data_IF_057412094141
#
_entry.id   IF_057412094141
#
_cell.length_a   1.000
_cell.length_b   1.000
_cell.length_c   1.000
_cell.angle_alpha   90.00
_cell.angle_beta   90.00
_cell.angle_gamma   90.00
#
_symmetry.space_group_name_H-M   'P 1'
#
loop_
_entity.id
_entity.type
_entity.pdbx_description
1 polymer ?
#
# COMPACT_ATOMS: atom_id res chain seq x y z
N UNK A 1 19.70 24.09 -2.22
CA UNK A 1 21.23 23.54 -1.63
C UNK A 1 22.09 24.05 -1.03
N UNK A 2 22.65 25.10 -1.56
CA UNK A 2 23.92 25.69 -1.01
C UNK A 2 23.84 25.80 0.14
N UNK A 3 22.79 26.46 0.80
CA UNK A 3 22.55 27.03 2.09
C UNK A 3 21.51 26.24 3.10
N UNK A 4 21.47 24.73 2.79
CA UNK A 4 20.62 24.06 3.38
C UNK A 4 20.58 24.13 5.21
N UNK A 5 22.30 24.36 5.19
CA UNK A 5 22.48 24.49 6.91
C UNK A 5 22.14 25.26 7.58
N UNK A 6 21.55 26.62 6.59
CA UNK A 6 20.83 27.37 7.43
C UNK A 6 19.04 27.37 8.10
N UNK A 7 18.86 27.21 7.51
CA UNK A 7 17.22 26.33 7.51
C UNK A 7 17.58 26.44 8.72
N UNK A 8 16.38 26.59 9.60
CA UNK A 8 16.40 26.05 11.08
C UNK A 8 15.12 24.61 10.95
N UNK A 9 15.27 23.44 11.07
CA UNK A 9 14.91 21.95 11.22
C UNK A 9 13.32 22.56 11.98
N UNK A 10 12.65 21.43 10.89
CA UNK A 10 11.07 20.94 11.79
C UNK A 10 11.56 20.12 12.79
N UNK A 11 10.15 19.84 13.29
CA UNK A 11 10.14 19.01 14.35
C UNK A 11 10.56 17.95 13.67
N UNK A 12 11.07 16.80 14.51
CA UNK A 12 10.93 15.45 14.04
C UNK A 12 9.79 14.53 14.37
N UNK A 13 9.67 14.13 13.28
CA UNK A 13 8.42 12.99 12.67
C UNK A 13 8.01 12.57 13.96
N UNK A 14 7.05 12.27 14.85
CA UNK A 14 6.43 11.51 15.87
C UNK A 14 6.53 9.79 15.51
N UNK A 15 7.62 9.39 15.21
CA UNK A 15 7.89 7.61 14.92
C UNK A 15 8.73 7.33 16.21
N UNK A 16 8.20 6.45 16.34
CA UNK A 16 8.97 5.48 18.02
C UNK A 16 10.54 5.11 17.04
N UNK A 17 11.41 5.61 17.91
CA UNK A 17 12.55 5.42 17.81
C UNK A 17 13.17 5.99 16.86
N UNK A 18 13.26 7.28 16.58
CA UNK A 18 13.38 7.57 14.88
C UNK A 18 14.96 7.97 14.86
N UNK A 19 15.81 7.52 15.74
CA UNK A 19 17.13 7.31 15.74
C UNK A 19 17.60 5.88 14.86
N UNK A 20 16.83 4.83 15.26
CA UNK A 20 16.38 3.90 14.64
C UNK A 20 16.40 3.53 13.05
N UNK A 21 16.28 4.70 12.72
CA UNK A 21 15.45 4.72 11.37
C UNK A 21 16.84 6.07 10.21
N UNK A 22 16.93 6.99 11.46
CA UNK A 22 17.69 8.00 11.05
C UNK A 22 19.05 8.10 12.30
N UNK A 23 20.10 8.46 12.07
CA UNK A 23 20.87 9.07 12.69
C UNK A 23 20.76 10.04 13.08
N UNK A 24 21.41 11.12 14.38
CA UNK A 24 21.07 12.27 14.40
C UNK A 24 21.48 13.42 13.37
N UNK A 25 22.59 13.61 12.59
CA UNK A 25 23.21 14.01 11.58
C UNK A 25 22.26 13.94 10.18
N UNK A 26 21.46 12.38 9.95
CA UNK A 26 20.41 12.15 8.68
C UNK A 26 19.64 12.68 9.10
N UNK A 27 18.68 12.58 10.05
CA UNK A 27 16.93 13.17 10.84
C UNK A 27 17.46 14.45 10.68
N UNK A 28 18.54 14.99 10.85
CA UNK A 28 19.00 16.85 11.14
C UNK A 28 18.60 17.22 10.15
N UNK A 29 19.28 16.55 8.91
CA UNK A 29 19.27 17.29 7.42
C UNK A 29 18.30 16.81 6.81
N UNK A 30 17.40 15.96 7.18
CA UNK A 30 16.21 16.04 6.50
C UNK A 30 14.63 16.63 7.21
N UNK A 31 14.79 17.17 7.94
CA UNK A 31 14.34 18.17 9.13
C UNK A 31 14.59 19.67 8.40
N UNK A 32 15.90 19.86 7.92
CA UNK A 32 15.96 20.97 7.49
C UNK A 32 15.80 21.50 6.02
N UNK A 33 15.70 19.97 5.52
CA UNK A 33 15.33 20.17 3.46
C UNK A 33 13.62 19.95 4.02
N UNK A 34 13.07 19.49 4.73
CA UNK A 34 11.70 19.53 4.62
C UNK A 34 11.21 21.13 5.11
N UNK A 35 12.11 21.91 6.03
CA UNK A 35 11.20 23.30 5.93
C UNK A 35 12.14 24.16 4.78
N UNK A 36 13.29 23.97 3.69
CA UNK A 36 13.50 24.53 2.62
C UNK A 36 12.67 24.09 1.90
N UNK A 37 11.75 23.20 1.48
CA UNK A 37 10.53 23.14 0.83
C UNK A 37 9.55 23.21 0.92
N UNK A 38 8.90 23.58 2.23
CA UNK A 38 8.38 24.89 2.56
C UNK A 38 8.41 26.05 2.46
N UNK A 39 9.46 26.47 2.17
CA UNK A 39 9.76 27.91 1.74
C UNK A 39 9.02 28.09 0.41
N UNK A 40 9.02 27.17 -0.76
CA UNK A 40 8.70 27.27 -1.95
C UNK A 40 7.20 27.96 -1.82
N UNK A 41 7.41 28.73 -3.27
CA UNK A 41 5.60 29.83 -3.58
C UNK A 41 4.84 28.67 -4.36
N UNK A 42 5.56 27.79 -5.36
CA UNK A 42 4.92 27.28 -6.49
C UNK A 42 4.59 25.41 -6.08
N UNK A 43 3.11 25.89 -5.70
CA UNK A 43 2.56 24.30 -5.40
C UNK A 43 3.20 23.06 -6.20
N UNK A 44 3.21 23.39 -7.44
CA UNK A 44 3.23 22.01 -8.68
C UNK A 44 5.08 21.94 -8.10
N UNK A 45 6.45 23.00 -7.82
CA UNK A 45 7.21 22.71 -7.64
C UNK A 45 7.13 21.98 -6.11
N UNK A 46 6.62 22.42 -5.64
CA UNK A 46 6.55 21.92 -3.80
C UNK A 46 5.97 20.23 -3.55
N UNK A 47 4.93 20.24 -4.80
CA UNK A 47 4.59 18.38 -5.22
C UNK A 47 5.90 17.84 -5.71
N UNK A 48 6.97 18.56 -6.38
CA UNK A 48 7.85 17.55 -7.30
C UNK A 48 8.55 17.02 -6.26
N UNK A 49 9.04 18.36 -5.19
CA UNK A 49 10.28 18.31 -4.00
C UNK A 49 9.52 17.58 -2.96
N UNK A 50 8.24 17.49 -2.90
CA UNK A 50 7.26 16.10 -2.17
C UNK A 50 7.74 14.88 -2.40
N UNK A 51 7.89 14.70 -3.58
CA UNK A 51 8.10 13.23 -4.30
C UNK A 51 9.73 12.82 -4.08
N UNK A 52 10.57 13.92 -4.72
CA UNK A 52 11.83 14.17 -3.98
C UNK A 52 12.32 13.88 -2.79
N UNK A 53 11.76 14.38 -1.87
CA UNK A 53 12.21 13.75 -0.40
C UNK A 53 11.76 12.97 0.05
N UNK A 54 10.40 12.40 -0.71
CA UNK A 54 9.81 10.68 0.21
C UNK A 54 11.20 10.31 -0.20
N UNK A 55 11.53 10.08 -1.45
CA UNK A 55 13.20 9.20 -1.67
C UNK A 55 13.74 9.27 -1.14
N UNK A 56 15.02 10.74 -0.70
CA UNK A 56 15.72 11.07 -0.14
C UNK A 56 15.50 10.72 1.40
N UNK A 57 14.16 10.20 1.51
CA UNK A 57 14.05 9.83 3.40
C UNK A 57 14.49 8.45 3.60
N UNK A 58 14.39 7.48 2.81
CA UNK A 58 14.35 6.56 2.40
C UNK A 58 15.73 6.02 2.06
N UNK A 59 16.09 6.79 1.17
CA UNK A 59 17.49 6.58 0.55
C UNK A 59 19.16 6.87 1.68
N UNK A 60 18.19 7.70 2.65
CA UNK A 60 19.19 7.90 3.97
C UNK A 60 19.04 7.31 5.24
N UNK A 61 18.16 6.47 5.04
CA UNK A 61 17.65 5.53 6.02
C UNK A 61 18.24 4.37 6.66
N UNK A 62 18.57 4.01 7.72
CA UNK A 62 19.39 2.50 7.74
C UNK A 62 18.06 1.33 7.56
N UNK A 63 16.92 1.69 6.85
CA UNK A 63 16.66 0.63 6.77
C UNK A 63 16.97 -0.43 5.93
N UNK A 64 16.70 -1.47 5.54
CA UNK A 64 17.42 -2.67 4.83
C UNK A 64 15.94 -3.31 3.75
N UNK A 65 16.12 -3.21 2.63
CA UNK A 65 14.71 -3.30 1.86
C UNK A 65 14.92 -4.75 1.21
N UNK A 66 16.30 -6.01 1.81
CA UNK A 66 16.48 -7.15 1.20
C UNK A 66 15.33 -8.17 1.92
N UNK A 67 14.01 -7.86 2.25
CA UNK A 67 13.13 -8.69 2.91
C UNK A 67 11.97 -8.22 2.26
N UNK A 68 10.95 -8.83 2.39
CA UNK A 68 9.20 -8.50 2.15
C UNK A 68 8.74 -7.63 3.50
N UNK A 69 9.40 -7.79 4.27
CA UNK A 69 9.58 -6.77 5.93
C UNK A 69 10.64 -5.50 5.79
N UNK A 70 9.85 -4.49 6.38
CA UNK A 70 11.63 -3.56 6.19
C UNK A 70 12.10 -4.43 7.46
N UNK A 71 13.54 -4.40 7.30
CA UNK A 71 15.02 -4.51 8.21
C UNK A 71 15.87 -3.62 8.17
N UNK A 72 16.37 -3.72 9.46
CA UNK A 72 17.45 -2.43 9.81
C UNK A 72 19.24 -2.90 9.64
N UNK A 73 20.00 -2.16 9.22
CA UNK A 73 21.43 -2.52 9.14
C UNK A 73 21.73 -2.42 10.62
N UNK A 74 22.33 -3.09 11.15
CA UNK A 74 22.81 -3.90 12.40
C UNK A 74 24.29 -2.45 12.01
N UNK A 75 24.46 -1.38 13.54
CA UNK A 75 25.65 -0.60 13.71
C UNK A 75 25.74 0.71 12.72
N UNK A 76 26.38 1.21 13.38
CA UNK A 76 26.46 3.05 12.90
C UNK A 76 27.59 2.92 11.83
N UNK A 77 28.00 2.22 10.86
CA UNK A 77 28.76 2.19 10.43
C UNK A 77 29.19 2.75 8.84
N UNK A 78 28.10 3.91 8.94
CA UNK A 78 28.24 4.87 7.71
C UNK A 78 28.41 6.58 8.31
N UNK A 79 29.64 6.74 8.00
CA UNK A 79 30.11 8.48 7.74
C UNK A 79 28.90 9.01 7.23
N UNK A 80 28.11 10.30 7.86
CA UNK A 80 26.99 10.80 7.32
C UNK A 80 27.77 11.99 6.70
N UNK A 81 28.08 11.93 5.22
CA UNK A 81 27.91 13.39 4.31
C UNK A 81 27.41 14.64 4.39
N UNK A 82 27.19 15.85 4.53
CA UNK A 82 25.89 16.75 4.58
C UNK A 82 25.87 16.76 2.97
N UNK A 83 27.08 16.82 1.90
CA UNK A 83 27.44 17.22 0.97
C UNK A 83 26.96 16.15 -0.36
N UNK A 84 27.36 14.87 -0.11
CA UNK A 84 26.86 13.60 -0.58
C UNK A 84 25.62 13.42 -0.19
N UNK A 85 24.77 14.09 0.09
CA UNK A 85 23.08 14.20 0.96
C UNK A 85 22.64 15.46 -0.02
N UNK A 86 23.02 16.33 0.27
CA UNK A 86 22.72 17.12 -0.75
C UNK A 86 22.94 16.74 -2.75
N UNK A 87 24.08 16.29 -3.16
CA UNK A 87 23.91 15.85 -4.46
C UNK A 87 23.10 14.68 -4.50
N UNK A 88 22.50 14.22 -3.56
CA UNK A 88 21.90 12.85 -3.57
C UNK A 88 20.24 13.07 -4.08
N UNK A 89 20.38 14.79 -3.16
CA UNK A 89 18.56 15.15 -3.48
C UNK A 89 19.08 15.58 -4.83
N UNK A 90 19.60 16.30 -5.54
CA UNK A 90 19.46 17.16 -6.11
C UNK A 90 19.45 16.09 -7.53
N UNK A 91 20.32 15.14 -7.75
CA UNK A 91 20.12 14.12 -8.62
C UNK A 91 18.49 13.47 -8.55
N UNK A 92 17.99 12.93 -7.52
CA UNK A 92 16.74 12.40 -7.40
C UNK A 92 15.84 13.77 -8.05
N UNK A 93 16.18 15.27 -7.59
CA UNK A 93 15.20 15.89 -8.38
C UNK A 93 15.04 15.91 -9.66
N UNK A 94 16.45 15.95 -10.21
CA UNK A 94 16.66 15.58 -11.83
C UNK A 94 16.05 14.85 -12.53
N UNK A 95 16.31 13.75 -11.82
CA UNK A 95 15.31 12.42 -11.81
C UNK A 95 13.72 12.50 -12.10
N UNK A 96 13.31 13.17 -11.37
CA UNK A 96 11.60 13.11 -10.91
C UNK A 96 11.20 14.19 -11.92
N UNK A 97 12.27 15.67 -11.95
CA UNK A 97 11.70 16.46 -13.04
C UNK A 97 11.78 16.13 -14.59
N UNK A 98 12.67 15.30 -15.13
CA UNK A 98 12.85 14.38 -16.17
C UNK A 98 11.75 13.25 -16.51
N UNK A 99 11.15 12.84 -15.51
CA UNK A 99 10.08 11.90 -15.66
C UNK A 99 8.88 12.78 -15.30
N UNK A 100 8.56 13.96 -15.22
CA UNK A 100 7.84 14.83 -15.07
C UNK A 100 7.11 15.04 -16.74
N UNK A 101 8.26 15.25 -17.15
CA UNK A 101 8.00 15.98 -18.76
C UNK A 101 7.74 14.57 -19.83
N UNK A 102 7.65 13.07 -19.34
CA UNK A 102 7.51 12.09 -20.33
C UNK A 102 5.83 11.86 -19.80
N UNK A 103 5.31 12.39 -18.93
CA UNK A 103 3.93 12.10 -18.62
C UNK A 103 2.40 12.32 -19.43
N UNK A 104 1.35 11.73 -19.67
CA UNK A 104 0.84 11.80 -20.64
C UNK A 104 -0.37 13.25 -20.21
N UNK A 105 -0.80 13.95 -21.40
CA UNK A 105 -1.57 15.27 -21.29
C UNK A 105 -3.19 14.67 -21.14
N UNK A 106 -3.35 14.02 -20.17
CA UNK A 106 -4.38 13.71 -19.66
C UNK A 106 -4.96 15.12 -18.31
N UNK A 107 -6.33 15.17 -18.37
CA UNK A 107 -7.34 16.11 -16.84
C UNK A 107 -7.19 14.52 -15.94
N UNK A 108 -6.44 14.67 -14.87
CA UNK A 108 -6.65 13.47 -14.14
C UNK A 108 -7.70 14.51 -12.80
N UNK A 109 -8.03 13.01 -11.71
CA UNK A 109 -8.94 13.56 -10.77
C UNK A 109 -8.20 12.71 -9.51
N UNK A 110 -7.18 12.83 -8.55
CA UNK A 110 -6.64 12.44 -7.58
C UNK A 110 -8.21 12.36 -6.53
N UNK A 111 -8.59 11.35 -6.00
CA UNK A 111 -9.61 11.22 -4.63
C UNK A 111 -9.07 10.17 -3.71
N UNK A 112 -9.07 10.86 -2.42
CA UNK A 112 -8.70 10.31 -0.93
C UNK A 112 -10.08 9.42 -0.66
N UNK A 113 -10.05 8.02 -0.57
CA UNK A 113 -11.62 7.65 -0.76
C UNK A 113 -11.37 6.37 -0.13
N UNK A 114 -11.99 5.87 0.45
CA UNK A 114 -11.87 4.43 1.12
C UNK A 114 -12.81 3.69 -0.32
N UNK A 115 -11.82 2.73 -0.99
CA UNK A 115 -12.59 1.87 -2.03
C UNK A 115 -13.38 1.06 -1.88
N UNK A 116 -13.84 0.43 -0.95
CA UNK A 116 -14.88 0.12 -0.46
C UNK A 116 -16.57 0.48 -0.93
N UNK A 117 -16.69 1.86 -1.28
CA UNK A 117 -17.66 2.35 -1.54
C UNK A 117 -16.83 3.87 -2.43
N UNK A 118 -17.69 3.90 -3.28
CA UNK A 118 -17.32 5.46 -3.90
C UNK A 118 -18.09 6.48 -3.85
N UNK A 119 -17.88 7.72 -4.33
CA UNK A 119 -18.75 8.65 -4.05
C UNK A 119 -19.89 8.27 -5.49
N UNK A 120 -21.30 8.99 -4.71
CA UNK A 120 -22.36 8.97 -5.32
C UNK A 120 -22.28 9.61 -6.99
N UNK A 121 -21.42 10.83 -7.57
CA UNK A 121 -21.36 11.29 -8.15
C UNK A 121 -20.42 10.50 -9.67
N UNK A 122 -19.93 8.86 -8.88
CA UNK A 122 -19.02 8.41 -9.50
C UNK A 122 -19.97 7.00 -10.18
N UNK A 123 -21.07 7.03 -9.48
CA UNK A 123 -22.15 5.67 -10.12
C UNK A 123 -22.17 6.03 -11.98
N UNK A 124 -22.05 4.58 -12.51
CA UNK A 124 -22.33 4.79 -13.70
C UNK A 124 -21.04 5.59 -14.98
N UNK A 125 -19.93 6.19 -14.01
CA UNK A 125 -19.36 7.32 -14.54
C UNK A 125 -18.37 7.05 -15.59
N UNK A 126 -17.86 5.37 -15.19
CA UNK A 126 -16.49 5.14 -15.89
C UNK A 126 -16.52 3.79 -17.02
N UNK A 127 -16.32 3.59 -18.03
CA UNK A 127 -15.99 2.74 -18.63
C UNK A 127 -15.07 1.94 -18.58
N UNK A 128 -14.06 1.92 -17.60
CA UNK A 128 -12.84 0.89 -17.60
C UNK A 128 -12.10 1.27 -16.18
N UNK A 129 -12.06 0.28 -15.65
CA UNK A 129 -10.99 0.06 -14.44
C UNK A 129 -10.14 -1.17 -14.31
N UNK A 130 -9.01 -0.07 -14.13
CA UNK A 130 -7.97 -0.93 -14.62
C UNK A 130 -7.37 -1.10 -12.78
N UNK A 131 -6.68 -1.86 -12.11
CA UNK A 131 -6.10 -1.79 -10.67
C UNK A 131 -5.44 -3.30 -10.46
N UNK A 132 -4.45 -3.11 -9.48
CA UNK A 132 -3.95 -4.24 -8.71
C UNK A 132 -3.89 -4.15 -7.21
N UNK A 133 -5.31 -4.63 -6.68
CA UNK A 133 -5.25 -4.35 -5.23
C UNK A 133 -4.26 -5.00 -4.33
N UNK A 134 -4.38 -4.87 -2.96
CA UNK A 134 -3.72 -5.52 -2.03
C UNK A 134 -4.20 -7.41 -2.52
N UNK A 135 -3.10 -7.33 -2.21
CA UNK A 135 -2.77 -9.21 -2.48
C UNK A 135 -3.48 -9.92 -0.93
N UNK A 136 -3.77 -10.97 -1.26
CA UNK A 136 -4.13 -11.77 0.53
C UNK A 136 -2.87 -12.69 1.14
N UNK A 137 -2.09 -11.66 0.96
CA UNK A 137 -0.82 -12.19 1.74
C UNK A 137 0.00 -11.43 3.08
N UNK A 138 -1.03 -10.56 3.91
CA UNK A 138 -0.63 -10.27 4.94
C UNK A 138 0.34 -8.95 4.80
N UNK A 139 0.42 -8.90 3.83
CA UNK A 139 0.93 -7.04 3.82
C UNK A 139 0.29 -5.80 4.02
N UNK A 140 1.28 -5.08 5.32
CA UNK A 140 0.52 -4.13 5.75
C UNK A 140 1.28 -2.51 5.08
N UNK A 141 0.11 -2.04 4.02
CA UNK A 141 1.22 -1.16 3.00
C UNK A 141 1.19 0.33 4.33
N UNK A 142 0.30 0.16 5.10
CA UNK A 142 0.76 1.31 6.43
C UNK A 142 2.12 1.24 7.22
N UNK A 143 2.07 0.15 7.36
CA UNK A 143 3.46 -0.74 8.00
C UNK A 143 5.02 -0.42 7.64
N UNK A 144 4.65 0.00 5.63
CA UNK A 144 5.88 -0.15 5.18
C UNK A 144 5.64 1.16 4.40
N UNK A 145 4.91 1.81 4.40
CA UNK A 145 4.96 3.66 4.08
C UNK A 145 5.00 4.05 5.54
N UNK A 146 4.94 4.12 6.57
CA UNK A 146 4.46 5.12 7.69
C UNK A 146 5.76 5.89 7.79
N UNK A 147 7.28 5.67 7.46
CA UNK A 147 8.40 6.86 7.40
C UNK A 147 7.76 7.62 6.60
N UNK A 148 7.57 7.49 5.28
CA UNK A 148 7.51 8.66 4.56
C UNK A 148 6.00 9.51 5.06
N UNK A 149 5.22 8.66 5.48
CA UNK A 149 3.85 9.85 6.18
C UNK A 149 3.82 10.12 7.47
N UNK A 150 4.53 9.79 7.73
CA UNK A 150 5.03 10.83 9.50
C UNK A 150 6.09 11.47 8.60
N UNK A 151 7.01 11.57 8.22
CA UNK A 151 7.96 13.02 7.92
C UNK A 151 6.64 13.63 6.84
N UNK A 152 5.75 13.31 6.10
CA UNK A 152 5.20 14.35 5.24
C UNK A 152 3.39 14.88 6.27
N UNK A 153 3.66 14.66 7.52
CA UNK A 153 2.69 15.32 8.48
C UNK A 153 1.57 14.27 8.24
N UNK A 154 1.14 13.08 7.65
CA UNK A 154 0.02 12.51 7.05
C UNK A 154 -0.35 11.42 8.42
N UNK A 155 0.52 11.38 9.08
CA UNK A 155 0.80 10.40 11.11
C UNK A 155 1.29 11.72 11.69
N UNK A 156 0.49 11.62 12.76
CA UNK A 156 1.13 12.50 14.01
C UNK A 156 1.11 11.58 15.12
N UNK A 157 0.14 10.45 15.24
CA UNK A 157 0.18 9.46 16.14
C UNK A 157 0.48 8.04 15.55
N UNK A 158 0.82 6.66 16.57
CA UNK A 158 0.70 5.02 16.09
C UNK A 158 -0.75 4.70 16.37
N UNK A 159 -1.54 5.85 17.09
CA UNK A 159 -2.98 5.15 16.83
C UNK A 159 -3.73 5.52 15.15
N UNK A 160 -3.71 6.60 14.93
CA UNK A 160 -4.05 6.94 13.25
C UNK A 160 -2.97 6.30 12.50
N UNK A 161 -1.68 5.46 13.23
CA UNK A 161 -1.35 4.49 11.49
C UNK A 161 -2.01 3.27 12.11
N UNK A 162 -2.57 2.54 12.95
CA UNK A 162 -3.25 1.38 13.25
C UNK A 162 -4.45 1.40 12.74
N UNK A 163 -5.05 2.70 13.59
CA UNK A 163 -6.83 3.08 12.73
C UNK A 163 -6.40 3.01 11.00
N UNK A 164 -5.69 3.49 10.47
CA UNK A 164 -5.69 3.63 9.12
C UNK A 164 -5.34 2.51 8.35
N UNK A 165 -4.27 1.23 9.09
CA UNK A 165 -4.47 0.16 8.56
C UNK A 165 -5.53 -1.15 8.88
N UNK A 166 -6.37 -0.64 10.09
CA UNK A 166 -7.63 -1.21 10.05
C UNK A 166 -8.72 -1.17 8.71
N UNK A 167 -8.49 0.24 8.72
CA UNK A 167 -9.58 1.23 7.31
C UNK A 167 -9.03 0.15 5.80
N UNK A 168 -7.75 0.05 5.80
CA UNK A 168 -7.24 -0.64 4.81
C UNK A 168 -7.92 -2.45 4.37
N UNK A 169 -7.98 -2.64 3.35
CA UNK A 169 -8.70 -3.75 2.62
C UNK A 169 -7.70 -4.84 3.49
N UNK A 170 -8.28 -6.02 4.32
CA UNK A 170 -7.67 -6.87 5.16
C UNK A 170 -6.81 -6.52 6.31
N UNK A 171 -6.70 -5.08 6.69
CA UNK A 171 -5.70 -4.60 8.15
C UNK A 171 -5.33 -5.59 8.79
N UNK A 172 -3.76 -5.73 9.42
CA UNK A 172 -3.47 -6.22 10.22
C UNK A 172 -2.64 -5.77 11.23
N UNK A 173 -2.07 -4.67 11.18
CA UNK A 173 -0.76 -4.33 11.63
C UNK A 173 -0.93 -3.67 13.01
N UNK A 174 -0.58 -3.32 14.28
CA UNK A 174 -0.75 -3.15 15.72
C UNK A 174 -2.47 -3.17 15.88
N UNK A 175 -3.02 -2.26 16.40
CA UNK A 175 -4.26 -2.44 16.87
C UNK A 175 -5.08 -3.29 15.98
N UNK A 176 -5.17 -3.30 14.53
CA UNK A 176 -5.72 -4.67 13.79
C UNK A 176 -5.68 -5.56 13.97
N UNK A 177 -4.38 -5.67 14.36
CA UNK A 177 -4.36 -7.54 14.81
C UNK A 177 -5.16 -7.83 16.02
N UNK A 178 -5.59 -7.09 17.18
CA UNK A 178 -6.32 -7.84 17.70
C UNK A 178 -8.03 -7.12 17.28
N UNK A 179 -8.24 -6.29 16.78
CA UNK A 179 -9.33 -5.90 15.78
C UNK A 179 -9.99 -7.06 14.95
N UNK A 180 -9.17 -7.87 14.41
CA UNK A 180 -8.94 -8.81 13.87
C UNK A 180 -9.16 -10.36 14.43
N UNK A 181 -8.64 -10.76 15.44
CA UNK A 181 -8.79 -11.52 16.38
C UNK A 181 -10.09 -12.13 17.01
N UNK A 182 -11.41 -10.30 17.03
CA UNK A 182 -12.17 -10.77 17.32
C UNK A 182 -13.50 -10.62 16.16
N UNK A 183 -13.31 -10.38 15.26
CA UNK A 183 -13.41 -10.23 13.84
C UNK A 183 -14.41 -11.25 13.73
N UNK A 184 -15.59 -11.07 12.79
CA UNK A 184 -16.38 -12.24 12.47
C UNK A 184 -16.90 -11.81 11.46
N UNK A 185 -16.67 -13.20 10.64
CA UNK A 185 -17.24 -12.66 9.34
C UNK A 185 -18.94 -12.55 8.95
N UNK A 186 -19.24 -12.06 8.14
CA UNK A 186 -20.61 -11.48 7.68
C UNK A 186 -21.25 -12.77 6.77
N UNK A 187 -20.76 -14.32 7.00
CA UNK A 187 -21.41 -14.79 5.67
C UNK A 187 -21.46 -15.29 4.55
N UNK A 188 -21.09 -14.10 3.94
CA UNK A 188 -21.68 -13.51 2.35
C UNK A 188 -20.37 -13.96 1.26
N UNK A 189 -19.17 -15.23 2.20
CA UNK A 189 -18.55 -15.99 0.78
C UNK A 189 -19.11 -16.96 -0.08
N UNK A 190 -18.28 -17.76 -0.80
CA UNK A 190 -18.92 -19.08 -0.89
C UNK A 190 -18.53 -20.09 -0.10
N UNK A 191 -19.30 -21.09 -0.06
CA UNK A 191 -19.20 -22.08 1.15
C UNK A 191 -17.22 -22.81 1.18
N UNK A 192 -16.68 -22.99 0.50
CA UNK A 192 -15.41 -23.42 0.05
C UNK A 192 -14.39 -22.62 0.85
N UNK A 193 -14.39 -20.74 0.78
CA UNK A 193 -13.75 -20.04 0.88
C UNK A 193 -13.82 -20.12 2.65
N UNK A 194 -14.92 -20.38 3.27
CA UNK A 194 -15.04 -21.03 4.51
C UNK A 194 -14.29 -22.19 5.15
N UNK A 195 -14.22 -23.21 4.03
CA UNK A 195 -13.84 -24.90 4.52
C UNK A 195 -11.93 -24.48 4.20
N UNK A 196 -11.50 -23.63 3.36
CA UNK A 196 -9.93 -22.86 3.30
C UNK A 196 -9.73 -22.41 4.74
N UNK A 197 -10.38 -20.90 5.14
CA UNK A 197 -10.24 -20.55 6.40
C UNK A 197 -10.43 -21.87 7.65
N UNK A 198 -11.47 -22.03 7.79
CA UNK A 198 -11.23 -23.57 8.73
C UNK A 198 -9.75 -24.14 8.58
N UNK A 199 -9.17 -25.02 7.66
CA UNK A 199 -8.41 -25.85 6.91
C UNK A 199 -6.96 -24.82 7.40
N UNK A 200 -6.79 -23.69 7.40
CA UNK A 200 -6.29 -22.65 7.70
C UNK A 200 -6.23 -22.71 8.93
N UNK A 201 -7.35 -22.04 9.84
CA UNK A 201 -7.50 -22.57 11.42
C UNK A 201 -6.40 -23.56 12.15
N UNK A 202 -7.00 -24.92 11.71
CA UNK A 202 -6.60 -25.87 11.76
C UNK A 202 -5.09 -26.60 11.39
N UNK A 203 -4.37 -25.04 11.22
CA UNK A 203 -2.95 -25.69 10.75
C UNK A 203 -2.00 -25.43 12.29
N UNK A 204 -1.02 -25.98 11.91
CA UNK A 204 -0.12 -25.77 13.43
C UNK A 204 0.46 -24.97 13.42
N UNK A 205 0.18 -23.45 13.31
CA UNK A 205 1.01 -22.38 13.94
C UNK A 205 0.28 -21.44 15.26
N UNK A 206 0.45 -20.77 15.88
CA UNK A 206 0.43 -20.05 16.64
C UNK A 206 -0.90 -19.00 16.19
N UNK A 207 -0.52 -18.79 14.70
CA UNK A 207 -1.31 -17.78 14.09
C UNK A 207 -2.07 -17.92 13.37
N UNK A 208 -2.99 -18.98 13.08
CA UNK A 208 -3.49 -20.20 12.61
C UNK A 208 -4.79 -19.47 12.15
N UNK A 209 -5.73 -19.27 13.61
CA UNK A 209 -6.85 -18.61 13.65
C UNK A 209 -6.77 -17.13 12.89
N UNK A 210 -5.98 -16.76 13.63
CA UNK A 210 -6.13 -15.15 12.90
C UNK A 210 -5.96 -14.96 11.70
N UNK A 211 -4.86 -15.79 10.97
CA UNK A 211 -4.93 -16.36 9.30
C UNK A 211 -5.95 -16.41 8.72
N UNK A 212 -6.91 -17.58 9.29
CA UNK A 212 -8.10 -17.53 8.94
C UNK A 212 -9.26 -16.31 8.39
N UNK A 213 -9.39 -15.92 10.00
CA UNK A 213 -9.88 -14.62 9.89
C UNK A 213 -9.55 -13.51 8.96
N UNK A 214 -7.98 -13.58 8.67
CA UNK A 214 -7.76 -12.71 7.52
C UNK A 214 -8.13 -12.77 6.28
N UNK A 215 -7.93 -14.24 5.93
CA UNK A 215 -8.46 -14.61 4.50
C UNK A 215 -10.05 -14.00 4.37
N UNK A 216 -10.76 -14.62 5.12
CA UNK A 216 -12.36 -14.42 5.58
C UNK A 216 -12.47 -12.38 5.01
N UNK A 217 -11.85 -12.01 6.20
CA UNK A 217 -12.20 -10.57 6.01
C UNK A 217 -11.60 -9.89 4.96
N UNK A 218 -10.58 -9.79 4.11
CA UNK A 218 -9.68 -9.75 3.22
C UNK A 218 -10.86 -10.14 1.91
N UNK A 219 -11.33 -11.03 2.07
CA UNK A 219 -12.76 -11.38 0.66
C UNK A 219 -14.04 -10.66 0.61
N UNK A 220 -14.17 -10.61 2.19
CA UNK A 220 -15.73 -9.78 2.45
C UNK A 220 -14.96 -8.07 1.97
N UNK A 221 -14.34 -7.46 2.62
CA UNK A 221 -13.97 -6.47 2.18
C UNK A 221 -13.41 -6.09 0.64
N UNK A 222 -13.16 -6.90 0.13
CA UNK A 222 -13.00 -7.31 -1.45
C UNK A 222 -14.50 -6.89 -1.90
N UNK A 223 -15.55 -7.97 -1.42
CA UNK A 223 -16.83 -8.16 -2.21
C UNK A 223 -17.59 -6.46 -2.04
N UNK A 224 -17.28 -6.12 -0.83
CA UNK A 224 -17.53 -4.37 -0.68
C UNK A 224 -17.00 -3.55 -1.71
N UNK A 225 -15.92 -3.53 -2.27
CA UNK A 225 -14.89 -3.34 -3.09
C UNK A 225 -15.42 -3.16 -4.47
N UNK A 226 -15.90 -4.35 -5.09
CA UNK A 226 -16.08 -5.38 -6.28
C UNK A 226 -17.83 -4.78 -6.61
N UNK A 227 -18.83 -4.56 -5.59
CA UNK A 227 -19.84 -4.15 -5.51
C UNK A 227 -20.00 -2.41 -5.85
N UNK A 228 -19.15 -1.74 -4.81
CA UNK A 228 -19.22 -0.65 -5.54
C UNK A 228 -18.25 -0.22 -6.86
N UNK A 229 -17.22 -0.74 -7.19
CA UNK A 229 -16.78 -0.76 -8.41
C UNK A 229 -17.85 -1.16 -9.88
N UNK A 230 -18.79 -2.10 -9.27
CA UNK A 230 -19.57 -2.52 -10.22
C UNK A 230 -20.64 -1.31 -10.44
N UNK A 231 -21.23 -0.48 -9.39
CA UNK A 231 -22.12 0.70 -9.13
C UNK A 231 -21.57 1.73 -9.87
N UNK A 232 -20.00 2.15 -9.95
CA UNK A 232 -19.34 3.08 -10.61
C UNK A 232 -19.13 2.89 -12.30
N UNK A 233 -19.07 1.47 -12.65
CA UNK A 233 -18.81 1.50 -13.97
C UNK A 233 -20.16 2.06 -14.74
N UNK A 234 -20.08 2.35 -16.04
CA UNK A 234 -21.54 2.98 -16.67
C UNK A 234 -21.26 1.16 -17.78
N UNK A 235 -22.47 1.43 -18.24
CA UNK A 235 -23.42 0.32 -19.03
C UNK A 235 -22.40 -0.01 -20.03
N UNK A 236 -21.89 -1.78 -20.05
CA UNK A 236 -20.76 -2.66 -20.73
C UNK A 236 -19.05 -1.67 -20.38
N UNK A 237 -19.05 -1.01 -19.22
CA UNK A 237 -17.85 -0.83 -18.71
C UNK A 237 -16.72 -2.20 -18.02
N UNK A 238 -15.47 -1.91 -18.04
CA UNK A 238 -14.66 -3.48 -17.96
C UNK A 238 -14.40 -2.97 -16.79
N UNK A 239 -13.34 -4.44 -16.45
CA UNK A 239 -12.97 -4.30 -15.40
C UNK A 239 -11.43 -5.33 -15.80
N UNK A 240 -10.22 -4.94 -14.71
CA UNK A 240 -9.07 -5.59 -15.21
C UNK A 240 -8.66 -5.22 -13.21
N UNK A 241 -8.28 -6.63 -12.81
CA UNK A 241 -7.52 -6.53 -12.09
C UNK A 241 -6.59 -7.60 -11.86
N UNK A 242 -5.05 -7.04 -11.59
CA UNK A 242 -4.09 -7.96 -11.62
C UNK A 242 -3.78 -8.39 -10.05
N UNK A 243 -4.01 -9.61 -10.24
CA UNK A 243 -3.81 -10.00 -8.66
C UNK A 243 -2.79 -11.27 -8.36
N UNK A 244 -2.44 -11.48 -7.10
CA UNK A 244 -1.75 -13.07 -6.80
C UNK A 244 -2.26 -13.89 -5.87
N UNK A 245 -2.36 -15.14 -6.40
CA UNK A 245 -3.57 -16.26 -4.98
C UNK A 245 -1.93 -16.33 -4.14
N UNK A 246 -2.62 -16.97 -3.22
CA UNK A 246 -1.62 -16.85 -1.74
C UNK A 246 -1.90 -18.62 -1.31
N UNK A 247 -0.97 -18.28 -0.34
CA UNK A 247 -0.54 -19.53 0.49
C UNK A 247 -0.58 -19.21 1.77
N UNK A 248 -1.06 -20.05 2.82
CA UNK A 248 -1.04 -19.99 3.70
C UNK A 248 -0.92 -21.46 4.70
N UNK A 249 0.51 -21.62 5.60
CA UNK A 249 0.58 -23.14 5.73
C UNK A 249 0.28 -24.37 4.84
N UNK A 250 0.92 -24.02 4.03
CA UNK A 250 1.16 -25.26 2.47
C UNK A 250 -0.66 -25.07 1.77
N UNK A 251 -1.56 -24.51 2.27
CA UNK A 251 -3.22 -24.17 2.10
C UNK A 251 -3.14 -22.93 0.82
N UNK A 252 -3.40 -23.15 -0.29
CA UNK A 252 -3.77 -22.46 -1.33
C UNK A 252 -4.85 -21.62 -1.43
N UNK A 253 -4.98 -20.38 -1.19
CA UNK A 253 -6.19 -19.52 -1.56
C UNK A 253 -6.00 -19.08 -2.65
N UNK A 254 -7.16 -19.54 -3.86
CA UNK A 254 -7.12 -19.59 -4.64
C UNK A 254 -7.73 -17.96 -5.06
N UNK A 255 -7.20 -17.03 -5.29
CA UNK A 255 -7.45 -15.69 -5.24
C UNK A 255 -8.58 -15.42 -6.52
N UNK A 256 -8.02 -15.87 -7.76
CA UNK A 256 -8.69 -15.90 -9.04
C UNK A 256 -10.09 -16.05 -9.31
N UNK A 257 -10.07 -17.36 -8.64
CA UNK A 257 -11.31 -18.12 -8.73
C UNK A 257 -12.35 -17.41 -7.56
N UNK A 258 -12.17 -17.23 -6.56
CA UNK A 258 -12.76 -16.22 -5.50
C UNK A 258 -12.89 -15.11 -6.13
N UNK A 259 -12.32 -14.27 -6.68
CA UNK A 259 -12.83 -12.95 -7.23
C UNK A 259 -13.85 -13.56 -8.72
N UNK A 260 -13.55 -14.38 -9.44
CA UNK A 260 -15.16 -14.74 -10.45
C UNK A 260 -16.13 -14.98 -9.85
N UNK A 261 -16.32 -15.66 -8.61
CA UNK A 261 -17.30 -15.81 -8.20
C UNK A 261 -18.16 -15.00 -7.47
N UNK A 262 -17.48 -13.98 -6.80
CA UNK A 262 -17.62 -12.98 -6.26
C UNK A 262 -18.02 -11.61 -7.37
N UNK A 263 -17.48 -11.55 -8.32
CA UNK A 263 -17.86 -10.46 -9.56
C UNK A 263 -19.14 -11.19 -9.82
N UNK A 264 -19.25 -12.29 -10.59
CA UNK A 264 -19.84 -13.21 -11.12
C UNK A 264 -21.50 -13.15 -10.27
N UNK A 265 -21.60 -13.32 -8.76
CA UNK A 265 -22.60 -12.75 -7.87
C UNK A 265 -22.82 -11.60 -7.82
N UNK A 266 -22.06 -10.76 -7.96
CA UNK A 266 -22.55 -8.69 -8.23
C UNK A 266 -23.48 -8.64 -9.35
N UNK A 267 -22.82 -9.45 -10.49
CA UNK A 267 -23.65 -9.14 -11.85
C UNK A 267 -22.94 -9.12 -12.62
N UNK A 268 -21.45 -9.19 -12.57
CA UNK A 268 -20.80 -8.83 -13.84
C UNK A 268 -20.75 -9.97 -14.97
N UNK A 269 -20.61 -10.30 -15.77
CA UNK A 269 -20.67 -11.26 -17.28
C UNK A 269 -18.98 -10.88 -17.78
N UNK A 270 -19.32 -12.49 -18.91
CA UNK A 270 -18.08 -12.59 -19.60
C UNK A 270 -16.57 -12.90 -18.30
N UNK A 271 -17.05 -13.48 -17.16
CA UNK A 271 -15.98 -13.09 -16.03
C UNK A 271 -15.04 -14.57 -16.07
N UNK A 272 -13.59 -13.90 -16.85
CA UNK A 272 -12.33 -14.93 -16.63
C UNK A 272 -11.43 -14.13 -16.00
N UNK A 273 -10.10 -15.09 -16.38
CA UNK A 273 -8.93 -15.03 -15.49
C UNK A 273 -7.82 -15.70 -16.35
N UNK A 274 -6.82 -14.85 -16.37
CA UNK A 274 -5.32 -15.86 -17.51
C UNK A 274 -4.43 -15.53 -16.72
N UNK A 275 -3.63 -16.49 -16.40
CA UNK A 275 -2.00 -16.06 -15.76
C UNK A 275 -1.13 -14.70 -16.63
N UNK A 276 -0.51 -14.22 -16.23
CA UNK A 276 -0.10 -13.29 -16.32
C UNK A 276 1.57 -13.59 -16.45
N UNK A 277 1.93 -14.05 -15.29
CA UNK A 277 3.30 -14.73 -14.77
C UNK A 277 3.48 -15.78 -13.37
N UNK A 278 4.15 -16.81 -13.55
CA UNK A 278 4.97 -17.01 -12.22
C UNK A 278 5.73 -16.27 -11.56
N UNK A 279 5.24 -16.21 -10.37
CA UNK A 279 5.95 -15.12 -9.07
C UNK A 279 7.38 -15.95 -9.20
N UNK A 280 8.65 -15.25 -8.93
CA UNK A 280 9.83 -16.04 -8.49
C UNK A 280 9.69 -16.42 -7.04
N UNK A 281 8.93 -17.37 -6.87
CA UNK A 281 9.58 -18.36 -5.45
C UNK A 281 9.21 -19.94 -5.59
N UNK A 282 9.61 -20.76 -4.67
CA UNK A 282 9.23 -22.31 -4.89
C UNK A 282 7.80 -22.92 -4.43
N UNK A 283 7.22 -22.02 -4.77
CA UNK A 283 5.55 -22.42 -4.02
C UNK A 283 4.73 -21.56 -5.80
N UNK A 284 3.39 -22.69 -6.23
CA UNK A 284 2.57 -22.13 -7.12
C UNK A 284 1.77 -21.49 -7.42
N UNK A 285 2.92 -19.76 -6.76
CA UNK A 285 2.09 -18.94 -7.21
C UNK A 285 2.45 -17.96 -8.11
N UNK A 286 1.00 -17.28 -8.54
CA UNK A 286 0.98 -16.55 -10.60
C UNK A 286 0.19 -15.43 -9.94
N UNK A 287 0.45 -14.86 -10.85
CA UNK A 287 -0.10 -13.34 -10.70
C UNK A 287 -1.22 -13.44 -12.13
N UNK A 288 -2.12 -13.07 -12.19
CA UNK A 288 -3.53 -13.43 -12.91
C UNK A 288 -3.85 -11.92 -13.44
N UNK A 289 -4.50 -11.82 -13.93
CA UNK A 289 -5.49 -10.76 -14.67
C UNK A 289 -7.02 -11.47 -14.82
N UNK A 290 -7.71 -10.69 -13.70
CA UNK A 290 -9.55 -10.89 -13.51
C UNK A 290 -9.99 -9.72 -14.76
N UNK A 291 -10.66 -10.50 -15.55
CA UNK A 291 -11.67 -9.49 -15.98
C UNK A 291 -12.88 -10.11 -15.99
N UNK A 292 -13.94 -8.74 -16.11
CA UNK A 292 -15.60 -8.88 -16.44
C UNK A 292 -15.90 -7.60 -17.27
N UNK A 293 -16.73 -7.42 -17.34
CA UNK A 293 -17.89 -6.49 -17.99
C UNK A 293 -19.25 -6.30 -17.42
N UNK A 294 -19.65 -5.10 -16.94
CA UNK A 294 -21.04 -4.62 -16.50
C UNK A 294 -21.92 -4.57 -17.35
#
# INVERSE_FOLDING_TARGET
MQHIEEYVPTDFPPIYNIYRWWNPPQAEFLAKLKSAIKTVEDDAVVQLLTVSFCRIVIELSNAAFNHVSTSFKDGNEGFFSIDIAKEAFISVCEMVAKGALLQPRATSKVLLHDSRSIPAECYGAYDTVITSPPYPNRISYIRELRPYMYWLDYLETSDQASNLDWQAIGGTWGRATSLLGTWKSDHSLPQYVYDIAEKISNSDNKSARLMANYVLKYFEDMQKHLSSVYAGLAAKGRVFYIIGNSNFYNITVPAEKIYVDMMTTIGFVDVEYHIVRKRNCNKQLYEFVVSGQK
#
